data_IF_729103789632
#
_entry.id   IF_729103789632
#
_cell.length_a   1.000
_cell.length_b   1.000
_cell.length_c   1.000
_cell.angle_alpha   90.00
_cell.angle_beta   90.00
_cell.angle_gamma   90.00
#
_symmetry.space_group_name_H-M   'P 1'
#
loop_
_entity.id
_entity.type
_entity.pdbx_description
1 polymer ?
#
# COMPACT_ATOMS: atom_id res chain seq x y z
N UNK A 1 16.74 2.19 -12.90
CA UNK A 1 17.57 3.23 -13.42
C UNK A 1 19.03 2.96 -12.56
N UNK A 2 18.44 3.40 -11.12
CA UNK A 2 19.87 3.32 -9.73
C UNK A 2 20.60 2.20 -9.73
N UNK A 3 20.23 1.01 -10.65
CA UNK A 3 21.13 -0.23 -10.52
C UNK A 3 21.78 -0.22 -11.91
N UNK A 4 21.47 0.44 -12.64
CA UNK A 4 23.03 1.28 -14.05
C UNK A 4 23.28 2.19 -13.99
N UNK A 5 25.17 1.50 -14.33
CA UNK A 5 25.94 2.34 -14.46
C UNK A 5 25.73 2.85 -15.75
N UNK A 6 24.82 3.91 -15.49
CA UNK A 6 24.96 4.36 -17.33
C UNK A 6 23.98 5.74 -17.09
N UNK A 7 24.58 6.77 -18.24
CA UNK A 7 24.07 8.07 -18.14
C UNK A 7 22.59 7.87 -18.76
N UNK A 8 21.27 7.86 -18.73
CA UNK A 8 19.94 7.75 -18.90
C UNK A 8 19.54 9.02 -19.23
N UNK A 9 18.89 9.37 -20.30
CA UNK A 9 18.38 10.83 -21.01
C UNK A 9 17.00 10.59 -21.00
N UNK A 10 15.84 11.60 -20.31
CA UNK A 10 14.60 11.84 -20.46
C UNK A 10 14.37 10.94 -21.74
N UNK A 11 14.78 11.57 -22.78
CA UNK A 11 14.03 11.04 -23.61
C UNK A 11 14.02 9.57 -23.93
N UNK A 12 15.04 8.48 -23.23
CA UNK A 12 15.47 7.45 -23.58
C UNK A 12 14.04 7.01 -22.66
N UNK A 13 13.34 7.35 -21.95
CA UNK A 13 12.73 7.23 -20.36
C UNK A 13 11.56 7.52 -20.58
N UNK A 14 11.22 8.48 -21.70
CA UNK A 14 9.89 9.51 -21.52
C UNK A 14 8.57 8.84 -22.00
N UNK A 15 8.93 7.74 -23.09
CA UNK A 15 7.69 6.65 -23.63
C UNK A 15 6.96 5.67 -21.85
N UNK A 16 7.82 5.40 -21.12
CA UNK A 16 8.09 4.86 -20.14
C UNK A 16 7.17 5.87 -18.67
N UNK A 17 7.58 6.91 -18.98
CA UNK A 17 7.10 8.05 -17.90
C UNK A 17 5.42 8.28 -18.07
N UNK A 18 5.29 8.43 -19.59
CA UNK A 18 3.73 9.08 -20.07
C UNK A 18 2.94 7.43 -19.98
N UNK A 19 3.84 6.27 -20.18
CA UNK A 19 2.84 5.06 -20.16
C UNK A 19 2.19 5.44 -18.62
N UNK A 20 3.12 5.43 -17.69
CA UNK A 20 2.76 5.81 -15.96
C UNK A 20 1.93 6.86 -15.59
N UNK A 21 1.98 7.64 -16.21
CA UNK A 21 1.66 8.94 -16.18
C UNK A 21 -0.14 8.45 -16.55
N UNK A 22 -0.49 7.76 -17.79
CA UNK A 22 -1.12 7.87 -18.57
C UNK A 22 -2.01 6.18 -17.61
N UNK A 23 -1.36 5.71 -16.87
CA UNK A 23 -1.76 4.74 -16.14
C UNK A 23 -2.44 4.94 -14.83
N UNK A 24 -1.90 6.24 -13.72
CA UNK A 24 -2.21 6.61 -12.81
C UNK A 24 -3.26 7.69 -13.05
N UNK A 25 -3.51 8.35 -13.85
CA UNK A 25 -4.25 9.37 -13.96
C UNK A 25 -5.15 9.03 -15.27
N UNK A 26 -6.21 8.75 -14.76
CA UNK A 26 -7.55 8.32 -15.70
C UNK A 26 -8.52 9.66 -15.91
N UNK A 27 -8.70 10.39 -16.91
CA UNK A 27 -9.55 11.61 -17.25
C UNK A 27 -10.94 10.55 -17.84
N UNK A 28 -11.70 11.43 -17.40
CA UNK A 28 -13.25 11.04 -18.26
C UNK A 28 -14.05 12.03 -17.90
N UNK A 29 -14.57 12.62 -19.75
CA UNK A 29 -15.61 13.51 -19.56
C UNK A 29 -16.56 12.95 -19.89
N UNK A 30 -17.94 13.26 -19.61
CA UNK A 30 -19.11 13.45 -19.80
C UNK A 30 -20.00 14.38 -20.52
N UNK A 31 -20.97 14.61 -21.41
CA UNK A 31 -21.51 15.90 -21.50
C UNK A 31 -22.76 15.53 -21.22
N UNK A 32 -23.44 16.14 -20.43
CA UNK A 32 -24.96 16.41 -20.94
C UNK A 32 -25.57 17.50 -21.59
N UNK A 33 -27.07 17.48 -22.72
CA UNK A 33 -26.91 18.45 -23.03
C UNK A 33 -28.48 18.47 -22.39
N UNK A 34 -28.89 19.29 -22.25
CA UNK A 34 -30.15 20.50 -21.49
C UNK A 34 -30.76 21.11 -22.58
N UNK A 35 -32.15 21.42 -22.71
CA UNK A 35 -32.94 22.36 -23.67
C UNK A 35 -33.25 23.15 -22.35
N UNK A 36 -32.71 24.69 -22.53
CA UNK A 36 -33.18 26.13 -22.00
C UNK A 36 -34.05 26.40 -23.06
N UNK A 37 -34.48 27.88 -22.04
CA UNK A 37 -35.24 28.69 -23.01
C UNK A 37 -34.54 30.17 -22.67
N UNK A 38 -34.72 31.02 -23.48
CA UNK A 38 -34.47 32.36 -22.83
C UNK A 38 -35.17 32.94 -22.51
N UNK A 39 -35.15 34.47 -22.43
CA UNK A 39 -35.78 35.49 -22.39
C UNK A 39 -37.20 35.68 -23.28
N UNK A 40 -36.80 35.28 -24.54
CA UNK A 40 -38.07 35.70 -25.49
C UNK A 40 -38.74 34.30 -25.95
N UNK A 41 -38.21 32.87 -24.53
CA UNK A 41 -39.20 31.77 -24.75
C UNK A 41 -38.46 30.74 -25.68
N UNK A 42 -37.26 31.29 -26.60
CA UNK A 42 -36.48 30.41 -27.79
C UNK A 42 -36.11 29.67 -26.99
N UNK A 43 -35.50 28.01 -27.86
CA UNK A 43 -34.72 27.00 -27.02
C UNK A 43 -33.59 27.19 -27.22
N UNK A 44 -32.68 26.99 -26.19
CA UNK A 44 -31.33 26.72 -26.85
C UNK A 44 -30.63 25.93 -26.43
N UNK A 45 -29.51 25.20 -26.72
CA UNK A 45 -28.77 23.84 -26.00
C UNK A 45 -27.92 24.28 -24.89
N UNK A 46 -28.14 23.66 -23.68
CA UNK A 46 -27.48 24.25 -22.41
C UNK A 46 -26.52 22.44 -22.42
N UNK A 47 -24.66 22.80 -22.64
CA UNK A 47 -24.09 21.67 -22.10
C UNK A 47 -23.58 21.84 -21.11
N UNK A 48 -23.65 20.84 -20.64
CA UNK A 48 -22.82 20.43 -19.00
C UNK A 48 -21.68 19.29 -18.97
N UNK A 49 -20.81 20.11 -19.06
CA UNK A 49 -19.25 19.29 -19.15
C UNK A 49 -19.09 18.43 -17.15
N UNK A 50 -18.48 17.26 -17.29
CA UNK A 50 -18.52 16.58 -16.21
C UNK A 50 -17.05 16.24 -16.73
N UNK A 51 -16.15 16.87 -15.83
CA UNK A 51 -14.77 16.46 -15.99
C UNK A 51 -14.21 15.73 -14.82
N UNK A 52 -14.29 14.34 -14.78
CA UNK A 52 -13.63 13.19 -13.41
C UNK A 52 -12.09 13.15 -13.83
N UNK A 53 -10.97 13.35 -12.62
CA UNK A 53 -9.75 12.96 -12.52
C UNK A 53 -9.93 11.76 -11.37
N UNK A 54 -9.62 10.86 -12.00
CA UNK A 54 -9.16 9.74 -11.05
C UNK A 54 -7.63 9.49 -11.03
N UNK A 55 -7.26 9.46 -9.50
CA UNK A 55 -5.79 9.50 -9.26
C UNK A 55 -5.38 8.18 -9.00
N UNK A 56 -5.04 6.79 -9.70
CA UNK A 56 -4.56 5.62 -9.30
C UNK A 56 -3.48 5.83 -8.40
N UNK A 57 -3.08 5.35 -6.91
CA UNK A 57 -1.51 5.40 -6.40
C UNK A 57 -0.88 4.36 -7.12
N UNK A 58 0.29 5.46 -7.26
CA UNK A 58 1.33 4.51 -8.37
C UNK A 58 2.22 3.56 -8.01
N UNK A 59 1.76 2.95 -6.43
CA UNK A 59 2.54 1.64 -5.92
C UNK A 59 1.22 0.58 -6.35
N UNK A 60 0.30 0.85 -6.73
CA UNK A 60 -0.64 0.13 -7.29
C UNK A 60 -0.83 -0.59 -8.55
N UNK A 61 0.09 0.04 -9.61
CA UNK A 61 0.70 0.12 -10.81
C UNK A 61 1.08 -1.05 -10.69
N UNK A 62 2.33 -1.32 -10.24
CA UNK A 62 2.82 -2.49 -10.83
C UNK A 62 2.61 -3.86 -10.89
N UNK A 63 1.73 -4.16 -9.87
CA UNK A 63 0.49 -5.04 -10.33
C UNK A 63 -0.41 -5.52 -11.27
N UNK A 64 -0.76 -4.58 -12.30
CA UNK A 64 -1.21 -4.37 -13.09
C UNK A 64 -0.68 -4.59 -14.62
N UNK A 65 0.60 -3.72 -14.40
CA UNK A 65 1.77 -3.64 -15.21
C UNK A 65 2.76 -4.78 -15.70
N UNK A 66 3.05 -5.83 -14.51
CA UNK A 66 4.13 -6.19 -14.31
C UNK A 66 3.58 -8.00 -14.68
N UNK A 67 4.47 -9.15 -15.22
CA UNK A 67 4.26 -10.16 -14.75
C UNK A 67 4.66 -10.76 -13.71
N UNK A 68 5.03 -11.82 -13.05
CA UNK A 68 5.32 -12.42 -11.87
C UNK A 68 6.51 -12.43 -11.95
N UNK A 69 7.55 -12.52 -12.69
CA UNK A 69 8.52 -12.32 -12.89
C UNK A 69 9.22 -10.83 -12.50
N UNK A 70 8.22 -10.16 -13.42
CA UNK A 70 9.13 -8.72 -13.38
C UNK A 70 8.66 -8.52 -12.21
N UNK A 71 7.54 -8.90 -10.95
CA UNK A 71 7.24 -8.08 -9.89
C UNK A 71 8.16 -8.48 -8.82
N UNK A 72 8.87 -9.97 -8.98
CA UNK A 72 9.71 -10.60 -8.20
C UNK A 72 10.64 -9.33 -8.10
N UNK A 73 11.15 -9.18 -9.89
CA UNK A 73 12.15 -8.08 -9.75
C UNK A 73 12.07 -7.13 -9.14
N UNK A 74 10.87 -6.46 -9.18
CA UNK A 74 10.53 -5.24 -8.66
C UNK A 74 10.96 -5.11 -7.10
N UNK A 75 10.11 -5.88 -6.41
CA UNK A 75 10.21 -6.13 -5.24
C UNK A 75 12.11 -6.78 -4.77
N UNK A 76 12.53 -6.76 -5.25
CA UNK A 76 14.18 -6.74 -4.94
C UNK A 76 14.59 -5.31 -5.52
N UNK A 77 14.25 -5.09 -6.20
CA UNK A 77 14.99 -3.55 -6.43
C UNK A 77 14.21 -2.45 -5.17
N UNK A 78 12.71 -2.83 -4.89
CA UNK A 78 12.41 -1.95 -4.26
C UNK A 78 13.15 -2.07 -2.47
N UNK A 79 13.31 -3.22 -2.08
CA UNK A 79 14.38 -3.76 -0.77
C UNK A 79 15.43 -3.13 -1.17
N UNK A 80 16.37 -3.02 -2.20
CA UNK A 80 17.60 -2.87 -2.20
C UNK A 80 17.48 -1.27 -2.33
N UNK A 81 16.89 -0.64 -2.99
CA UNK A 81 16.78 0.97 -3.19
C UNK A 81 16.65 1.48 -1.35
N UNK A 82 15.51 0.93 -0.54
CA UNK A 82 15.71 1.09 0.48
C UNK A 82 16.96 0.91 1.84
N UNK A 83 17.79 -0.03 0.79
CA UNK A 83 19.31 -0.44 1.91
C UNK A 83 20.10 0.64 1.13
N UNK A 84 20.17 1.63 0.35
CA UNK A 84 20.93 2.53 -0.41
C UNK A 84 20.53 3.72 -0.47
N UNK A 85 20.69 4.80 0.58
CA UNK A 85 20.57 6.00 0.86
C UNK A 85 21.30 6.43 0.31
N UNK A 86 22.72 6.23 0.12
CA UNK A 86 23.78 7.04 -0.09
C UNK A 86 23.13 7.27 -2.31
N UNK A 87 22.66 6.41 -2.73
CA UNK A 87 21.91 7.05 -4.09
C UNK A 87 21.01 8.18 -4.09
N UNK A 88 20.10 8.36 -3.26
CA UNK A 88 19.17 9.47 -3.20
C UNK A 88 19.20 9.89 -1.72
N UNK A 89 19.92 10.59 -1.73
CA UNK A 89 20.30 11.83 -0.56
C UNK A 89 19.04 13.05 -0.55
N UNK A 90 18.40 12.92 0.38
CA UNK A 90 17.17 13.93 0.65
C UNK A 90 15.96 13.29 -0.07
N UNK A 91 16.12 12.06 -0.57
CA UNK A 91 14.98 11.56 -0.88
C UNK A 91 13.80 11.05 0.04
N UNK A 92 12.37 11.73 0.48
CA UNK A 92 11.24 11.62 1.27
C UNK A 92 11.18 10.27 0.91
N UNK A 93 11.14 9.66 -0.42
CA UNK A 93 10.71 8.32 -0.20
C UNK A 93 11.83 7.21 0.16
N UNK A 94 12.92 7.49 -0.05
CA UNK A 94 13.81 6.82 0.96
C UNK A 94 13.78 6.86 2.03
N UNK A 95 13.93 7.81 2.51
CA UNK A 95 13.58 8.39 4.10
C UNK A 95 12.51 7.28 4.77
N UNK A 96 11.27 7.09 3.65
CA UNK A 96 10.42 6.56 4.56
C UNK A 96 10.60 4.94 4.38
N UNK A 97 11.45 4.55 3.71
CA UNK A 97 11.27 2.75 3.41
C UNK A 97 13.64 2.47 4.08
N UNK A 98 13.75 3.65 4.73
CA UNK A 98 14.98 3.58 5.29
C UNK A 98 14.68 2.45 6.95
N UNK A 99 14.72 1.54 7.35
CA UNK A 99 14.79 -0.03 7.74
C UNK A 99 14.95 0.64 9.17
N UNK A 100 15.03 1.30 10.00
CA UNK A 100 15.39 1.81 11.10
C UNK A 100 14.05 1.45 11.83
N UNK A 101 13.94 0.90 13.06
CA UNK A 101 12.35 0.69 13.65
C UNK A 101 12.12 2.24 14.18
N UNK A 102 11.07 3.00 14.44
CA UNK A 102 10.50 4.20 15.21
C UNK A 102 11.35 4.41 16.14
N UNK A 103 11.96 5.70 16.51
CA UNK A 103 11.95 5.71 17.94
C UNK A 103 11.46 5.60 18.87
N UNK A 104 11.69 4.78 19.95
CA UNK A 104 10.87 4.39 20.72
C UNK A 104 9.83 3.60 20.60
N UNK A 105 10.34 2.56 19.51
CA UNK A 105 9.48 1.15 19.20
C UNK A 105 9.78 0.33 20.57
N UNK A 106 9.05 0.28 21.20
CA UNK A 106 9.01 -0.90 22.00
C UNK A 106 7.99 -1.52 22.78
N UNK A 107 7.89 -2.67 22.83
CA UNK A 107 6.72 -3.61 23.12
C UNK A 107 6.75 -3.76 24.87
N UNK A 108 5.93 -3.47 25.63
CA UNK A 108 6.57 -3.67 26.75
C UNK A 108 6.63 -4.86 27.37
N UNK A 109 7.31 -5.27 27.80
CA UNK A 109 7.84 -6.78 28.58
C UNK A 109 6.55 -7.57 29.03
N UNK A 110 6.09 -6.81 29.79
CA UNK A 110 4.76 -7.79 30.03
C UNK A 110 3.56 -8.22 29.23
N UNK A 111 3.59 -7.49 28.00
CA UNK A 111 3.22 -8.16 26.85
C UNK A 111 3.43 -9.74 25.94
N UNK A 112 4.87 -9.51 26.37
CA UNK A 112 6.24 -10.37 25.61
C UNK A 112 5.61 -11.88 26.61
N UNK A 113 5.26 -11.67 28.14
CA UNK A 113 4.77 -12.91 28.81
C UNK A 113 4.26 -14.01 28.20
N UNK A 114 3.06 -13.28 27.51
CA UNK A 114 2.62 -14.28 26.46
C UNK A 114 3.04 -14.88 25.38
N UNK A 115 3.37 -16.28 25.53
CA UNK A 115 4.28 -17.17 24.09
C UNK A 115 3.82 -16.91 22.91
N UNK A 116 2.41 -16.49 22.52
CA UNK A 116 1.62 -16.32 21.50
C UNK A 116 1.78 -15.13 20.78
N UNK A 117 1.46 -14.12 21.85
CA UNK A 117 1.76 -12.93 21.61
C UNK A 117 3.32 -12.22 20.97
N UNK A 118 4.11 -13.05 21.56
CA UNK A 118 5.62 -12.91 21.80
C UNK A 118 6.29 -13.56 20.33
N UNK A 119 5.55 -15.20 19.94
CA UNK A 119 5.62 -15.37 18.75
C UNK A 119 5.29 -14.58 17.70
N UNK A 120 4.11 -13.69 17.81
CA UNK A 120 3.42 -12.79 16.52
C UNK A 120 4.57 -11.63 16.57
N UNK A 121 5.03 -11.09 17.49
CA UNK A 121 5.87 -9.70 17.33
C UNK A 121 7.36 -10.31 16.88
N UNK A 122 7.89 -11.04 17.35
CA UNK A 122 9.13 -11.77 17.09
C UNK A 122 9.13 -12.34 15.25
N UNK A 123 7.30 -12.78 14.92
CA UNK A 123 7.93 -12.79 13.24
C UNK A 123 7.48 -11.54 12.77
N UNK A 124 6.46 -10.71 13.54
CA UNK A 124 6.62 -9.62 12.67
C UNK A 124 7.74 -8.25 12.39
N UNK A 125 8.56 -8.57 13.43
CA UNK A 125 9.80 -7.27 13.61
C UNK A 125 10.44 -8.01 12.68
N UNK A 126 10.76 -9.21 11.99
CA UNK A 126 11.82 -8.75 10.67
C UNK A 126 11.55 -8.87 9.39
N UNK A 127 10.28 -8.02 9.43
CA UNK A 127 10.06 -7.00 8.18
C UNK A 127 9.51 -5.56 8.28
N UNK A 128 10.41 -5.26 9.51
CA UNK A 128 10.62 -3.55 9.74
C UNK A 128 11.30 -3.00 8.16
N UNK A 129 10.18 -2.29 7.80
CA UNK A 129 10.71 -1.62 6.46
C UNK A 129 11.11 -2.21 5.49
N UNK A 130 10.56 -3.23 5.39
CA UNK A 130 10.17 -3.90 3.91
C UNK A 130 9.07 -2.77 3.30
N UNK A 131 9.58 -2.69 2.22
CA UNK A 131 8.12 -2.07 1.08
C UNK A 131 7.21 -2.47 0.86
N UNK A 132 5.98 -1.04 1.04
CA UNK A 132 5.12 -1.66 0.34
C UNK A 132 5.08 -2.17 -1.11
N UNK A 133 4.40 -3.61 -1.40
CA UNK A 133 3.98 -3.88 -2.54
C UNK A 133 2.69 -4.82 -2.39
N UNK A 134 2.07 -3.48 -3.45
CA UNK A 134 0.64 -4.18 -4.04
C UNK A 134 0.25 -5.88 -4.15
N UNK A 135 -0.19 -7.20 -3.52
CA UNK A 135 -0.58 -8.17 -3.63
C UNK A 135 0.69 -8.89 -2.92
N UNK A 136 1.92 -7.80 -2.69
CA UNK A 136 2.96 -8.89 -2.10
C UNK A 136 2.58 -10.07 -0.80
N UNK A 137 3.37 -10.81 -0.31
CA UNK A 137 2.92 -11.48 0.43
C UNK A 137 3.73 -12.49 1.11
N UNK A 138 5.24 -11.66 0.89
CA UNK A 138 6.31 -13.21 1.19
C UNK A 138 7.79 -12.34 1.41
N UNK A 139 8.78 -12.21 1.98
CA UNK A 139 9.85 -11.91 2.23
C UNK A 139 10.01 -11.41 0.89
N UNK A 140 10.06 -12.69 -0.39
CA UNK A 140 10.50 -12.82 -1.95
C UNK A 140 9.86 -11.44 -2.69
N UNK A 141 8.12 -11.43 -2.23
CA UNK A 141 7.66 -10.48 -3.14
C UNK A 141 7.87 -8.89 -2.50
N UNK A 142 8.05 -8.83 -1.17
CA UNK A 142 7.75 -8.09 -0.20
C UNK A 142 6.29 -8.08 0.33
N UNK A 143 5.46 -6.68 0.83
CA UNK A 143 4.21 -7.15 1.56
C UNK A 143 3.28 -5.91 1.37
N UNK A 144 1.83 -6.48 0.63
CA UNK A 144 1.09 -5.75 0.87
C UNK A 144 0.86 -5.44 2.31
N UNK A 145 -0.56 -4.35 2.96
CA UNK A 145 -0.69 -4.43 4.89
C UNK A 145 -1.56 -6.09 4.62
N UNK A 146 -2.16 -6.72 3.71
CA UNK A 146 -2.71 -8.07 4.12
C UNK A 146 -1.92 -8.80 4.34
N UNK A 147 -0.90 -8.87 2.65
CA UNK A 147 0.19 -10.12 2.77
C UNK A 147 1.04 -10.60 3.89
N UNK A 148 1.54 -9.06 4.56
CA UNK A 148 2.03 -9.24 5.83
C UNK A 148 1.82 -9.40 6.97
N UNK A 149 -0.03 -9.41 7.26
CA UNK A 149 -0.25 -9.71 8.58
C UNK A 149 -0.78 -11.08 8.00
N UNK A 150 -1.06 -11.65 6.88
CA UNK A 150 -1.50 -12.95 6.83
C UNK A 150 -0.09 -13.64 6.76
N UNK A 151 1.26 -13.33 6.52
CA UNK A 151 2.70 -13.82 6.61
C UNK A 151 2.80 -14.45 7.85
N UNK A 152 2.72 -13.61 8.81
CA UNK A 152 3.37 -13.18 10.18
C UNK A 152 2.17 -13.78 10.97
N UNK A 153 1.11 -14.05 10.58
CA UNK A 153 0.12 -15.12 11.55
C UNK A 153 0.30 -16.12 11.58
N UNK A 154 0.44 -16.87 10.03
CA UNK A 154 0.76 -17.90 9.19
C UNK A 154 2.12 -18.80 9.77
N UNK A 155 3.12 -17.74 10.13
CA UNK A 155 4.59 -18.63 10.93
C UNK A 155 4.77 -17.80 12.57
N UNK A 156 3.49 -17.53 13.39
CA UNK A 156 2.69 -17.44 14.13
C UNK A 156 2.45 -18.83 15.16
N UNK A 157 1.79 -19.93 14.37
CA UNK A 157 1.38 -20.87 14.89
C UNK A 157 -0.15 -21.22 14.62
N UNK A 158 -0.12 -20.14 13.58
CA UNK A 158 -1.70 -20.04 12.94
C UNK A 158 -1.40 -20.73 11.41
N UNK A 159 -2.76 -20.91 10.78
CA UNK A 159 -2.91 -21.63 9.20
C UNK A 159 -4.32 -20.56 8.64
N UNK A 160 -4.15 -19.40 8.31
CA UNK A 160 -5.54 -18.57 7.84
C UNK A 160 -4.86 -18.86 6.18
N UNK A 161 -4.08 -19.03 5.91
CA UNK A 161 -3.43 -18.49 4.07
C UNK A 161 -3.39 -17.35 4.10
N UNK A 162 -3.69 -16.87 2.59
CA UNK A 162 -3.22 -15.66 2.15
C UNK A 162 -4.51 -15.01 2.04
N UNK A 163 -5.07 -14.19 3.03
CA UNK A 163 -6.28 -13.71 2.67
C UNK A 163 -6.12 -12.04 2.56
N UNK A 164 -7.21 -10.93 1.68
CA UNK A 164 -6.98 -9.99 1.88
C UNK A 164 -7.42 -9.16 3.11
N UNK A 165 -7.30 -7.84 3.24
CA UNK A 165 -7.91 -7.75 4.68
C UNK A 165 -9.51 -7.48 5.31
N UNK A 166 -10.12 -7.60 3.85
CA UNK A 166 -11.53 -8.10 4.18
C UNK A 166 -12.14 -9.13 4.68
N UNK A 167 -10.83 -9.97 3.76
CA UNK A 167 -10.99 -11.75 5.05
C UNK A 167 -10.78 -11.86 5.95
N UNK A 168 -9.72 -11.30 6.31
CA UNK A 168 -9.03 -11.42 7.83
C UNK A 168 -10.06 -11.32 8.82
N UNK A 169 -10.87 -9.20 8.19
CA UNK A 169 -11.34 -9.31 9.24
C UNK A 169 -12.83 -10.01 9.41
N UNK A 170 -12.89 -10.86 8.27
CA UNK A 170 -14.08 -11.55 8.30
C UNK A 170 -13.96 -12.66 9.64
N UNK A 171 -12.77 -13.26 9.79
CA UNK A 171 -12.52 -14.16 10.48
C UNK A 171 -12.21 -13.95 11.83
N UNK A 172 -11.68 -12.65 12.38
CA UNK A 172 -11.44 -12.42 13.41
C UNK A 172 -13.70 -11.90 14.07
N UNK A 173 -13.22 -11.90 15.61
CA UNK A 173 -14.00 -11.25 16.64
C UNK A 173 -13.95 -10.12 16.87
N UNK A 174 -14.74 -9.17 17.15
CA UNK A 174 -14.77 -7.89 17.39
C UNK A 174 -14.52 -7.74 18.82
N UNK A 175 -13.27 -6.97 19.83
CA UNK A 175 -13.35 -6.43 20.96
C UNK A 175 -13.01 -4.79 21.38
N UNK A 176 -13.75 -4.66 22.06
CA UNK A 176 -13.50 -2.89 22.51
C UNK A 176 -12.61 -2.95 23.15
N UNK A 177 -11.45 -4.37 23.55
CA UNK A 177 -10.68 -3.84 24.63
C UNK A 177 -9.29 -4.46 23.94
N UNK A 178 -8.97 -3.90 22.90
CA UNK A 178 -7.85 -5.08 22.24
C UNK A 178 -6.63 -5.31 22.62
N UNK A 179 -5.91 -5.89 22.71
CA UNK A 179 -4.68 -6.74 23.30
C UNK A 179 -3.56 -6.55 22.46
N UNK A 180 -2.54 -6.39 22.95
CA UNK A 180 -0.97 -6.73 21.56
C UNK A 180 -1.26 -8.00 21.18
N UNK A 181 -1.07 -8.29 19.73
CA UNK A 181 -0.84 -9.05 18.86
C UNK A 181 -2.58 -8.90 18.04
N UNK A 182 -3.58 -8.48 18.44
CA UNK A 182 -4.98 -8.15 17.67
C UNK A 182 -4.90 -7.62 16.37
N UNK A 183 -6.07 -7.60 15.71
CA UNK A 183 -5.60 -6.88 14.09
C UNK A 183 -6.44 -5.90 13.99
N UNK A 184 -6.26 -4.83 13.60
CA UNK A 184 -6.70 -3.42 13.48
C UNK A 184 -7.38 -3.53 11.88
N UNK A 185 -8.18 -2.80 11.83
CA UNK A 185 -9.12 -2.56 9.90
C UNK A 185 -9.32 -1.22 9.95
N UNK A 186 -9.08 -0.99 8.62
CA UNK A 186 -9.77 0.39 8.43
C UNK A 186 -10.37 0.30 7.80
N UNK A 187 -11.16 1.27 6.88
CA UNK A 187 -12.15 1.42 5.80
C UNK A 187 -11.88 2.81 5.03
N UNK A 188 -11.93 2.87 3.85
CA UNK A 188 -11.86 4.23 3.01
C UNK A 188 -10.39 4.75 3.21
N UNK A 189 -8.99 3.95 2.97
CA UNK A 189 -7.66 4.33 3.14
C UNK A 189 -7.42 3.89 1.15
N UNK A 190 -8.37 3.36 0.64
CA UNK A 190 -8.32 3.36 -1.31
C UNK A 190 -9.74 2.99 -1.12
N UNK A 191 -10.24 3.36 -2.52
CA UNK A 191 -11.29 3.46 -3.22
C UNK A 191 -11.62 1.75 -3.25
N UNK A 192 -12.25 1.00 -1.94
CA UNK A 192 -13.06 -0.48 -2.28
C UNK A 192 -13.98 -0.51 -1.18
N UNK A 193 -14.90 -1.21 -1.55
CA UNK A 193 -15.65 -1.97 -0.55
C UNK A 193 -14.91 -2.45 0.86
N UNK A 194 -15.93 -2.16 1.71
CA UNK A 194 -15.21 -2.61 3.03
C UNK A 194 -13.68 -2.27 3.50
N UNK A 195 -13.07 -3.45 4.41
CA UNK A 195 -11.74 -2.88 5.02
C UNK A 195 -10.87 -3.01 3.90
N UNK A 196 -10.24 -1.78 3.46
CA UNK A 196 -9.05 -1.53 2.66
C UNK A 196 -7.66 -1.45 2.84
N UNK A 197 -7.46 -1.83 4.76
CA UNK A 197 -6.14 -1.71 5.72
C UNK A 197 -6.09 -2.59 6.62
N UNK A 198 -5.35 -2.55 7.22
CA UNK A 198 -5.40 -3.81 8.31
C UNK A 198 -3.40 -3.76 9.03
N UNK A 199 -3.37 -3.47 10.12
CA UNK A 199 -2.07 -3.96 10.98
C UNK A 199 -2.24 -5.16 11.81
N UNK A 200 -1.59 -5.11 12.88
CA UNK A 200 -1.04 -5.54 14.03
C UNK A 200 -0.78 -4.76 15.55
N UNK A 201 -2.05 -5.05 16.11
CA UNK A 201 -1.89 -3.73 17.12
C UNK A 201 -0.74 -4.26 17.90
N UNK A 202 -0.02 -3.26 18.78
CA UNK A 202 1.04 -2.96 19.71
C UNK A 202 0.60 -3.12 20.98
N UNK A 203 0.81 -1.64 21.14
CA UNK A 203 0.07 -0.85 22.20
C UNK A 203 -0.21 0.48 22.40
N UNK A 204 -0.64 1.16 23.39
CA UNK A 204 -0.65 2.78 23.23
C UNK A 204 -1.60 3.03 21.70
N UNK A 205 -2.34 2.64 20.81
CA UNK A 205 -2.73 3.26 19.99
C UNK A 205 -1.93 3.07 18.82
N UNK A 206 -0.59 1.88 18.46
CA UNK A 206 0.71 1.87 17.61
C UNK A 206 0.17 0.25 17.60
N UNK A 207 0.49 0.32 15.63
CA UNK A 207 0.24 -1.21 14.91
C UNK A 207 1.59 -1.18 14.50
N UNK A 208 1.97 -2.59 14.38
CA UNK A 208 2.35 -2.69 13.27
C UNK A 208 2.07 -2.96 11.82
N UNK A 209 2.19 -2.55 10.39
CA UNK A 209 1.63 -2.76 9.50
C UNK A 209 2.77 -2.22 8.46
N UNK A 210 2.16 -3.03 7.12
CA UNK A 210 2.92 -2.87 5.25
C UNK A 210 2.17 -1.58 4.95
N UNK A 211 2.26 -0.30 4.96
CA UNK A 211 1.92 0.51 3.75
C UNK A 211 2.16 1.95 4.15
N UNK A 212 1.66 2.66 3.12
CA UNK A 212 2.10 3.57 2.70
C UNK A 212 1.99 5.14 3.49
N UNK A 213 1.59 5.21 4.59
CA UNK A 213 1.10 6.39 5.34
C UNK A 213 2.26 6.56 6.08
#
# INVERSE_FOLDING_TARGET
SALHEGEWTLSQVEGSLQMLFDRQYILTERVEVETRYDSDDEPYSWYICYVTLENKNLSHLPVSLLSEEQMSRYSIYMSTLGNRPDLFPDSPYVDKYITNPPEGYEVPGEYLDDETFAAIFSEAEKYIGYPYVWGGSSPSTSFDCSGYVSWVINHSGWNVGRLGAQGLYNICTPTSSPRPGDLVFFKGTYDTPGVSHCGIYVCDGRMLHCGDS
#
